data_IF_458434820187
#
_entry.id   IF_458434820187
#
_cell.length_a   1.000
_cell.length_b   1.000
_cell.length_c   1.000
_cell.angle_alpha   90.00
_cell.angle_beta   90.00
_cell.angle_gamma   90.00
#
_symmetry.space_group_name_H-M   'P 1'
#
loop_
_entity.id
_entity.type
_entity.pdbx_description
1 polymer ?
#
# COMPACT_ATOMS: atom_id res chain seq x y z
N UNK A 1 -7.29 0.29 9.24
CA UNK A 1 -6.19 0.45 8.80
C UNK A 1 -5.55 0.58 7.80
N UNK A 2 -4.67 1.43 7.38
CA UNK A 2 -3.76 1.53 5.85
C UNK A 2 -2.06 1.07 5.89
N UNK A 3 -2.11 -0.43 5.24
CA UNK A 3 -0.97 -0.26 5.52
C UNK A 3 -0.42 -0.33 3.60
N UNK A 4 0.89 0.41 4.06
CA UNK A 4 1.82 0.80 2.69
C UNK A 4 2.79 -0.65 2.74
N UNK A 5 2.66 -1.01 1.64
CA UNK A 5 3.91 -2.29 1.57
C UNK A 5 4.81 -1.45 0.41
N UNK A 6 5.71 -1.37 1.14
CA UNK A 6 7.20 -1.34 0.34
C UNK A 6 8.49 -1.68 0.44
N UNK A 7 9.29 -2.10 -0.58
CA UNK A 7 9.74 -1.41 -1.92
C UNK A 7 8.46 -2.66 -2.55
N UNK A 8 8.12 -1.95 -3.46
CA UNK A 8 7.15 -2.66 -4.86
C UNK A 8 8.08 -2.74 -6.18
N UNK A 9 8.65 -3.63 -6.30
CA UNK A 9 9.63 -3.81 -7.33
C UNK A 9 8.96 -5.02 -8.44
N UNK A 10 8.42 -5.66 -8.13
CA UNK A 10 7.87 -7.30 -8.80
C UNK A 10 6.63 -7.45 -8.71
N UNK A 11 6.52 -8.54 -9.04
CA UNK A 11 4.97 -8.94 -9.33
C UNK A 11 5.07 -10.15 -8.06
N UNK A 12 6.06 -10.91 -7.62
CA UNK A 12 6.34 -11.43 -6.62
C UNK A 12 6.23 -10.97 -5.54
N UNK A 13 5.87 -9.19 -4.58
CA UNK A 13 5.68 -9.17 -4.00
C UNK A 13 4.42 -9.21 -3.78
N UNK A 14 3.35 -8.97 -4.37
CA UNK A 14 1.56 -9.23 -4.18
C UNK A 14 1.51 -10.85 -3.76
N UNK A 15 2.22 -11.72 -4.47
CA UNK A 15 2.47 -13.11 -4.17
C UNK A 15 2.52 -13.70 -2.56
N UNK A 16 3.79 -12.70 -2.18
CA UNK A 16 4.72 -12.86 -0.62
C UNK A 16 3.81 -12.21 -0.03
N UNK A 17 3.07 -10.92 -0.01
CA UNK A 17 2.16 -10.13 0.48
C UNK A 17 0.51 -10.91 1.18
N UNK A 18 0.63 -11.89 0.07
CA UNK A 18 -0.85 -12.79 0.11
C UNK A 18 -0.62 -13.74 1.03
N UNK A 19 0.41 -14.24 0.47
CA UNK A 19 1.47 -15.66 1.54
C UNK A 19 1.62 -15.10 3.38
N UNK A 20 2.43 -13.73 3.33
CA UNK A 20 2.29 -13.59 4.46
C UNK A 20 0.77 -12.86 5.46
N UNK A 21 -0.18 -12.63 5.07
CA UNK A 21 -1.05 -12.09 5.44
C UNK A 21 -1.87 -13.26 5.89
N UNK A 22 -1.92 -14.32 4.94
CA UNK A 22 -2.26 -15.38 5.40
C UNK A 22 -1.83 -16.27 6.73
N UNK A 23 -0.79 -16.44 6.34
CA UNK A 23 0.05 -16.70 7.64
C UNK A 23 0.48 -16.09 8.97
N UNK A 24 0.09 -14.77 8.69
CA UNK A 24 0.03 -13.85 10.13
C UNK A 24 -1.74 -13.65 10.74
N UNK A 25 -2.61 -14.39 10.04
CA UNK A 25 -4.14 -14.56 10.01
C UNK A 25 -4.68 -13.21 9.36
N UNK A 26 -4.04 -12.47 8.90
CA UNK A 26 -4.60 -10.92 9.05
C UNK A 26 -5.39 -11.09 7.91
N UNK A 27 -6.88 -10.48 7.60
CA UNK A 27 -7.35 -10.38 6.34
C UNK A 27 -7.20 -8.60 5.82
N UNK A 28 -6.67 -8.97 4.26
CA UNK A 28 -6.34 -7.88 3.81
C UNK A 28 -6.93 -7.47 2.65
N UNK A 29 -7.33 -6.10 2.12
CA UNK A 29 -8.02 -5.93 1.34
C UNK A 29 -7.00 -4.90 0.28
N UNK A 30 -7.21 -5.05 -1.14
CA UNK A 30 -6.00 -4.51 -1.87
C UNK A 30 -6.61 -3.91 -3.24
N UNK A 31 -6.04 -2.97 -4.09
CA UNK A 31 -6.80 -2.73 -5.34
C UNK A 31 -6.49 -2.74 -6.41
N UNK A 32 -7.15 -3.18 -7.51
CA UNK A 32 -7.17 -4.20 -8.42
C UNK A 32 -7.40 -3.25 -9.36
N UNK A 33 -6.99 -3.29 -11.09
CA UNK A 33 -7.46 -2.81 -11.87
C UNK A 33 -8.88 -3.61 -12.22
N UNK A 34 -10.27 -2.88 -12.50
CA UNK A 34 -11.55 -3.29 -13.02
C UNK A 34 -11.41 -4.54 -14.10
N UNK A 35 -10.66 -4.00 -15.07
CA UNK A 35 -10.63 -4.97 -15.64
C UNK A 35 -9.96 -6.86 -15.74
N UNK A 36 -8.98 -6.31 -14.53
CA UNK A 36 -8.83 -8.06 -13.88
C UNK A 36 -9.91 -8.63 -13.55
N UNK A 37 -10.97 -7.95 -12.52
CA UNK A 37 -11.73 -8.99 -11.97
C UNK A 37 -12.73 -9.25 -13.30
N UNK A 38 -12.77 -8.93 -14.33
CA UNK A 38 -13.49 -9.05 -15.22
C UNK A 38 -13.63 -10.67 -15.99
N UNK A 39 -12.13 -10.97 -15.92
CA UNK A 39 -11.27 -12.44 -16.03
C UNK A 39 -11.81 -13.76 -15.45
N UNK A 40 -11.86 -14.66 -15.55
CA UNK A 40 -12.23 -16.06 -15.10
C UNK A 40 -11.32 -15.99 -13.32
N UNK A 41 -9.91 -15.50 -13.66
CA UNK A 41 -9.75 -15.48 -12.64
C UNK A 41 -10.21 -14.60 -11.27
N UNK A 42 -11.12 -13.57 -11.60
CA UNK A 42 -11.71 -12.46 -11.03
C UNK A 42 -13.01 -12.86 -9.83
N UNK A 43 -13.37 -13.87 -9.79
CA UNK A 43 -13.81 -14.12 -8.48
C UNK A 43 -12.61 -14.44 -7.28
N UNK A 44 -11.66 -15.44 -7.62
CA UNK A 44 -10.41 -15.61 -6.90
C UNK A 44 -9.84 -14.25 -6.30
N UNK A 45 -9.72 -13.47 -7.34
CA UNK A 45 -8.75 -12.11 -6.77
C UNK A 45 -9.62 -11.50 -5.75
N UNK A 46 -10.84 -11.64 -5.74
CA UNK A 46 -12.21 -10.91 -4.50
C UNK A 46 -11.53 -11.86 -3.29
N UNK A 47 -11.91 -13.43 -3.95
CA UNK A 47 -11.76 -13.82 -2.50
C UNK A 47 -9.96 -13.31 -1.58
N UNK A 48 -9.04 -13.40 -2.05
CA UNK A 48 -8.11 -13.28 -1.83
C UNK A 48 -8.29 -11.46 -1.21
N UNK A 49 -9.19 -10.57 -1.24
CA UNK A 49 -9.53 -9.06 -0.79
C UNK A 49 -9.14 -8.66 -1.63
N UNK A 50 -9.49 -8.35 -3.04
CA UNK A 50 -9.15 -7.98 -3.75
C UNK A 50 -10.25 -6.99 -4.49
N UNK A 51 -10.12 -5.29 -4.57
CA UNK A 51 -11.50 -4.74 -4.44
C UNK A 51 -11.03 -3.74 -6.09
N UNK A 52 -11.81 -3.69 -6.77
CA UNK A 52 -11.83 -3.46 -8.21
C UNK A 52 -12.03 -2.03 -8.39
N UNK A 53 -11.18 -1.34 -8.85
CA UNK A 53 -11.25 0.05 -8.62
C UNK A 53 -10.35 0.57 -10.58
N UNK A 54 -11.79 1.58 -10.82
CA UNK A 54 -11.69 1.97 -12.47
C UNK A 54 -10.39 3.80 -11.60
N UNK A 55 -9.38 2.96 -12.43
CA UNK A 55 -8.49 3.99 -12.33
C UNK A 55 -8.00 5.65 -13.04
N UNK A 56 -9.70 5.28 -14.11
CA UNK A 56 -9.69 6.71 -14.59
C UNK A 56 -10.06 7.44 -13.75
N UNK A 57 -10.65 7.40 -13.03
CA UNK A 57 -11.61 8.07 -11.92
C UNK A 57 -10.81 8.49 -10.51
N UNK A 58 -9.59 8.43 -10.42
CA UNK A 58 -8.61 8.93 -9.38
C UNK A 58 -8.69 9.99 -8.55
N UNK A 59 -10.07 11.19 -9.14
CA UNK A 59 -10.09 12.38 -8.16
C UNK A 59 -10.90 11.58 -7.25
N UNK A 60 -12.39 10.90 -7.32
CA UNK A 60 -12.76 10.31 -6.59
C UNK A 60 -12.75 9.09 -5.45
N UNK A 61 -11.53 8.52 -6.18
CA UNK A 61 -10.96 7.17 -5.10
C UNK A 61 -10.89 6.93 -3.68
N UNK A 62 -10.25 8.42 -3.57
CA UNK A 62 -9.41 8.46 -1.87
C UNK A 62 -11.26 8.74 -1.13
N UNK A 63 -12.16 9.69 -1.80
CA UNK A 63 -13.70 9.64 -1.35
C UNK A 63 -14.17 7.97 -1.26
N UNK A 64 -14.45 6.88 -2.30
CA UNK A 64 -14.81 5.84 -2.41
C UNK A 64 -14.69 5.45 -1.28
N UNK A 65 -12.96 5.03 -0.83
CA UNK A 65 -12.24 4.42 -0.31
C UNK A 65 -12.53 4.81 1.44
N UNK A 66 -12.71 5.91 1.59
CA UNK A 66 -13.23 6.52 3.05
C UNK A 66 -14.36 5.98 3.01
N UNK A 67 -15.77 5.86 2.65
CA UNK A 67 -16.92 5.67 2.34
C UNK A 67 -16.79 4.03 2.69
N UNK A 68 -16.43 3.25 2.21
CA UNK A 68 -16.04 1.78 2.23
C UNK A 68 -15.39 1.68 3.78
N UNK A 69 -14.39 2.80 3.98
CA UNK A 69 -13.58 2.21 5.59
C UNK A 69 -14.60 2.55 6.53
N UNK A 70 -15.96 3.71 6.33
CA UNK A 70 -16.41 3.76 7.34
C UNK A 70 -18.03 2.89 7.48
N UNK A 71 -17.88 2.44 6.17
CA UNK A 71 -19.35 1.41 6.26
C UNK A 71 -18.51 0.11 6.87
N UNK A 72 -17.31 -0.50 6.71
CA UNK A 72 -16.94 -1.57 7.00
C UNK A 72 -16.78 -1.74 8.49
N UNK A 73 -16.77 -2.74 9.39
CA UNK A 73 -16.33 -2.83 10.75
C UNK A 73 -15.27 -3.46 11.16
N UNK A 74 -14.15 -2.43 9.69
CA UNK A 74 -12.90 -2.58 10.17
C UNK A 74 -11.85 -3.21 8.53
N UNK A 75 -11.59 -2.21 7.94
CA UNK A 75 -10.74 -2.78 6.76
C UNK A 75 -9.50 -2.30 7.52
N UNK A 76 -8.62 -3.38 6.57
CA UNK A 76 -7.28 -3.03 6.58
C UNK A 76 -6.71 -3.08 4.73
N UNK A 77 -6.87 -2.23 4.55
CA UNK A 77 -6.49 -2.09 3.28
C UNK A 77 -4.91 -1.90 3.07
N UNK A 78 -4.46 -2.54 1.49
CA UNK A 78 -3.00 -2.62 1.80
C UNK A 78 -2.71 -1.61 0.11
N UNK A 79 -1.52 -0.82 0.38
CA UNK A 79 -1.42 0.30 -0.63
C UNK A 79 -0.14 0.10 -1.07
N UNK A 80 0.68 -0.32 -2.41
CA UNK A 80 1.81 0.09 -2.62
C UNK A 80 1.98 1.32 -2.96
N UNK A 81 2.99 2.52 -2.31
CA UNK A 81 2.66 3.66 -2.05
C UNK A 81 3.61 4.21 -3.82
N UNK A 82 4.03 3.53 -4.21
CA UNK A 82 4.68 3.85 -5.31
C UNK A 82 3.77 3.54 -6.64
N UNK A 83 2.70 3.52 -6.54
CA UNK A 83 1.66 2.80 -7.50
C UNK A 83 1.97 1.97 -8.63
N UNK A 84 3.39 1.57 -8.90
CA UNK A 84 4.32 1.16 -9.90
C UNK A 84 5.34 0.33 -9.82
N UNK A 85 5.93 -0.94 -10.21
CA UNK A 85 7.03 -1.65 -9.96
C UNK A 85 8.35 -0.77 -10.63
N UNK A 86 8.20 -0.41 -11.22
CA UNK A 86 9.38 0.76 -11.65
C UNK A 86 9.53 1.81 -11.12
N UNK A 87 11.12 2.42 -10.85
CA UNK A 87 11.27 3.46 -10.53
C UNK A 87 10.82 4.70 -10.76
N UNK A 88 10.22 5.79 -9.28
CA UNK A 88 9.43 6.90 -9.51
C UNK A 88 10.26 8.19 -8.61
N UNK A 89 9.99 8.80 -8.71
CA UNK A 89 10.87 10.55 -8.31
C UNK A 89 10.01 10.33 -7.12
N UNK A 90 8.61 9.98 -6.86
CA UNK A 90 7.73 10.38 -5.95
C UNK A 90 6.91 9.16 -5.86
N UNK A 91 6.45 9.00 -4.44
CA UNK A 91 5.21 8.19 -4.18
C UNK A 91 3.84 8.68 -4.35
N UNK A 92 2.87 8.25 -4.44
CA UNK A 92 1.49 8.72 -4.46
C UNK A 92 1.06 9.28 -3.27
N UNK A 93 0.53 10.09 -3.01
CA UNK A 93 -0.08 10.61 -1.47
C UNK A 93 -1.63 10.20 -1.42
N UNK A 94 -1.66 9.27 -2.27
CA UNK A 94 -3.35 8.87 -1.87
C UNK A 94 -3.40 7.69 -0.90
N UNK A 95 -2.41 7.20 -0.09
CA UNK A 95 -2.58 6.27 1.38
C UNK A 95 -2.84 7.36 2.67
N UNK A 96 -1.88 8.48 2.64
CA UNK A 96 -1.80 9.50 3.29
C UNK A 96 -3.06 10.25 3.62
N UNK A 97 -3.87 10.81 2.27
CA UNK A 97 -4.77 11.62 2.55
C UNK A 97 -5.75 10.65 2.53
N UNK A 98 -6.10 9.05 2.62
CA UNK A 98 -7.02 8.48 2.94
C UNK A 98 -6.81 8.31 4.56
N UNK A 99 -5.39 8.29 5.15
CA UNK A 99 -5.51 7.78 6.58
C UNK A 99 -5.64 8.78 6.75
N UNK A 100 -5.74 10.24 7.10
CA UNK A 100 -6.42 11.24 7.77
C UNK A 100 -7.63 11.46 7.33
N UNK A 101 -8.40 11.19 6.22
CA UNK A 101 -9.27 11.88 6.12
C UNK A 101 -10.10 10.52 6.88
N UNK A 102 -10.19 9.18 7.07
CA UNK A 102 -10.81 8.53 7.72
C UNK A 102 -10.22 8.22 8.55
N UNK A 103 -9.45 9.13 9.39
CA UNK A 103 -8.28 9.06 10.75
C UNK A 103 -8.05 7.70 11.65
N UNK A 104 -7.25 6.77 10.35
CA UNK A 104 -7.26 5.41 10.44
C UNK A 104 -5.80 5.67 10.10
N UNK A 105 -4.89 4.30 11.42
CA UNK A 105 -3.78 4.36 11.56
C UNK A 105 -2.60 4.35 10.13
N UNK A 106 -1.40 4.33 9.49
CA UNK A 106 -0.73 3.86 8.46
C UNK A 106 0.23 3.10 9.08
N UNK A 107 0.20 1.54 8.08
CA UNK A 107 1.27 1.16 9.01
C UNK A 107 1.93 0.73 8.06
N UNK A 108 3.74 0.67 7.99
CA UNK A 108 4.71 -0.15 7.30
C UNK A 108 4.97 -1.36 7.77
N UNK A 109 4.17 -2.26 6.30
CA UNK A 109 4.30 -3.23 5.65
C UNK A 109 5.56 -3.42 4.90
N UNK A 110 6.21 -4.55 5.05
CA UNK A 110 7.48 -4.86 4.56
C UNK A 110 7.70 -6.17 3.62
N UNK A 111 8.51 -6.54 3.06
CA UNK A 111 9.40 -7.55 2.46
C UNK A 111 10.90 -7.36 2.16
N UNK A 112 11.71 -7.63 2.75
CA UNK A 112 13.20 -7.61 2.56
C UNK A 112 13.64 -8.77 2.14
N UNK A 113 13.86 -8.78 0.88
CA UNK A 113 14.52 -9.82 0.11
C UNK A 113 15.69 -10.35 0.70
N UNK A 114 16.81 -9.51 1.43
CA UNK A 114 17.95 -10.12 1.59
C UNK A 114 18.19 -10.80 2.74
N UNK A 115 16.90 -10.69 3.43
CA UNK A 115 17.10 -11.55 5.04
C UNK A 115 15.84 -12.46 4.91
N UNK A 116 14.86 -12.37 3.82
CA UNK A 116 13.89 -13.07 3.28
C UNK A 116 12.65 -13.19 4.29
N UNK A 117 12.56 -12.02 4.82
CA UNK A 117 11.55 -11.58 5.88
C UNK A 117 10.46 -11.10 5.38
N UNK A 118 9.33 -10.82 5.87
CA UNK A 118 8.06 -10.05 5.58
C UNK A 118 7.42 -9.81 6.91
N UNK A 119 6.88 -8.60 7.12
CA UNK A 119 6.63 -8.22 8.65
C UNK A 119 5.72 -6.66 8.18
N UNK A 120 4.96 -6.44 9.76
CA UNK A 120 5.01 -5.27 9.99
C UNK A 120 6.06 -4.31 10.81
N UNK A 121 6.17 -2.75 10.71
CA UNK A 121 7.37 -2.17 11.05
C UNK A 121 5.98 -0.88 12.18
N UNK A 122 6.66 0.39 12.01
CA UNK A 122 5.58 1.71 12.91
C UNK A 122 4.20 1.60 12.61
N UNK A 123 2.98 1.88 13.06
CA UNK A 123 2.22 2.52 13.21
C UNK A 123 2.18 3.42 13.77
N UNK A 124 1.00 4.63 13.36
CA UNK A 124 1.13 5.86 13.82
C UNK A 124 -0.09 6.55 13.35
N UNK A 125 -0.90 7.54 13.69
CA UNK A 125 -1.73 8.33 13.21
C UNK A 125 -1.03 9.50 12.53
N UNK A 126 -1.60 10.24 10.98
CA UNK A 126 -0.88 11.14 10.63
C UNK A 126 -1.10 12.61 11.64
N UNK A 127 0.27 13.07 11.61
CA UNK A 127 0.51 14.41 12.10
C UNK A 127 0.86 15.33 11.79
N UNK A 128 1.73 15.21 10.91
CA UNK A 128 2.76 16.11 10.14
C UNK A 128 3.49 15.99 8.67
N UNK A 129 3.57 15.86 7.44
CA UNK A 129 3.53 15.02 6.48
C UNK A 129 5.34 15.20 6.93
N UNK A 130 5.78 16.13 6.86
CA UNK A 130 7.42 15.94 6.72
C UNK A 130 7.97 14.87 7.86
N UNK A 131 7.13 14.91 8.77
CA UNK A 131 8.13 13.95 10.51
C UNK A 131 7.45 12.69 9.75
N UNK A 132 6.11 12.68 9.30
CA UNK A 132 5.31 11.23 8.77
C UNK A 132 6.69 10.48 8.12
N UNK A 133 6.28 11.22 6.95
CA UNK A 133 6.90 10.84 5.86
C UNK A 133 8.84 10.77 6.36
N UNK A 134 9.48 11.39 7.15
CA UNK A 134 10.91 10.64 7.83
C UNK A 134 10.98 9.72 8.27
N UNK A 135 10.03 9.43 9.46
CA UNK A 135 9.84 7.91 9.75
C UNK A 135 9.77 6.92 8.81
N UNK A 136 8.96 7.34 7.72
CA UNK A 136 8.45 6.37 6.76
C UNK A 136 9.63 5.89 6.32
N UNK A 137 10.72 7.11 5.67
CA UNK A 137 11.76 7.09 5.11
C UNK A 137 12.75 5.96 5.96
N UNK A 138 13.20 6.73 6.97
CA UNK A 138 13.69 6.05 7.89
C UNK A 138 14.09 4.61 8.29
N UNK A 139 12.95 3.81 7.96
CA UNK A 139 11.63 2.50 8.67
C UNK A 139 12.63 1.85 7.51
N UNK A 140 11.61 2.48 5.77
CA UNK A 140 12.28 1.53 4.77
C UNK A 140 13.74 1.74 3.77
N UNK A 141 14.65 2.56 4.57
CA UNK A 141 15.40 2.75 3.50
C UNK A 141 16.40 1.61 3.76
N UNK A 142 16.87 1.14 5.18
CA UNK A 142 17.46 -0.19 5.10
C UNK A 142 16.58 -1.70 4.31
N UNK A 143 15.47 -1.47 3.93
CA UNK A 143 14.70 -2.61 3.49
C UNK A 143 15.21 -3.23 2.02
N UNK A 144 15.79 -3.89 1.52
CA UNK A 144 16.13 -4.67 0.07
C UNK A 144 14.69 -4.84 -0.80
N UNK A 145 14.93 -4.45 -1.48
CA UNK A 145 14.34 -4.54 -2.52
C UNK A 145 14.72 -6.12 -3.45
N UNK A 146 13.46 -6.57 -4.26
CA UNK A 146 13.80 -7.78 -5.48
C UNK A 146 14.61 -7.15 -6.48
N UNK A 147 14.61 -6.00 -6.60
CA UNK A 147 15.37 -4.90 -7.61
C UNK A 147 15.70 -3.89 -7.16
N UNK A 148 16.60 -3.85 -6.51
CA UNK A 148 17.01 -2.82 -5.86
C UNK A 148 17.32 -1.51 -6.55
N UNK A 149 17.60 -1.50 -8.20
CA UNK A 149 17.49 -0.52 -9.23
C UNK A 149 16.38 0.52 -9.54
N UNK A 150 15.50 -0.57 -8.92
CA UNK A 150 13.65 -0.30 -9.44
C UNK A 150 13.44 0.51 -8.10
N UNK A 151 14.18 0.59 -7.09
CA UNK A 151 13.38 1.31 -5.61
C UNK A 151 13.63 2.71 -6.09
N UNK A 152 12.24 2.87 -5.89
CA UNK A 152 11.26 4.42 -5.92
C UNK A 152 11.83 5.45 -4.88
N UNK A 153 12.32 6.54 -4.88
CA UNK A 153 12.53 7.60 -3.84
C UNK A 153 11.14 7.57 -2.92
N UNK A 154 11.86 7.60 -1.77
CA UNK A 154 10.51 7.62 -0.57
C UNK A 154 10.33 9.40 -0.09
N UNK A 155 9.56 9.69 -1.17
CA UNK A 155 9.45 11.13 -1.02
C UNK A 155 8.00 11.36 -1.73
N UNK A 156 7.07 11.93 -1.05
CA UNK A 156 5.89 12.77 -1.53
C UNK A 156 5.99 14.08 -1.94
N UNK A 157 5.78 14.07 -3.49
CA UNK A 157 5.65 15.67 -4.07
C UNK A 157 5.47 17.16 -3.41
N UNK A 158 4.26 16.69 -2.38
CA UNK A 158 3.71 17.60 -1.30
C UNK A 158 4.99 18.02 -0.45
N UNK A 159 5.65 17.58 -0.41
CA UNK A 159 7.06 17.50 0.84
C UNK A 159 8.36 18.77 0.01
N UNK A 160 7.50 19.13 -1.41
CA UNK A 160 8.47 20.34 -2.03
C UNK A 160 7.46 21.64 -1.95
N UNK A 161 6.31 21.46 -1.26
CA UNK A 161 5.59 22.37 -1.14
C UNK A 161 5.88 23.19 0.43
#
# INVERSE_FOLDING_TARGET
MIIIAAPHTSNWDFVLLISAAYSFGVGINWLGKDSLFKTPIGPLLRYVGGIPVDRSKTNKLVQILCELIEESDGITLVVPPSGTRSKTDYWKSGFYRIAEAARIPIVCGYLDYDKKEAGLGPAFLTQDLKGDMNQIREFYEPIAAKFPELKSRIRLKEEDL
#
